data_IF_227667573492
#
_entry.id   IF_227667573492
#
_cell.length_a   1.000
_cell.length_b   1.000
_cell.length_c   1.000
_cell.angle_alpha   90.00
_cell.angle_beta   90.00
_cell.angle_gamma   90.00
#
_symmetry.space_group_name_H-M   'P 1'
#
loop_
_entity.id
_entity.type
_entity.pdbx_description
1 polymer ?
#
# COMPACT_ATOMS: atom_id res chain seq x y z
N UNK A 1 -17.74 -3.38 23.54
CA UNK A 1 -17.12 -3.10 22.35
C UNK A 1 -16.36 -4.30 21.84
N UNK A 2 -15.50 -5.21 22.74
CA UNK A 2 -14.74 -6.38 21.89
C UNK A 2 -15.70 -7.51 21.58
N UNK A 3 -16.90 -7.22 22.32
CA UNK A 3 -18.28 -8.47 22.18
C UNK A 3 -18.57 -7.98 20.46
N UNK A 4 -19.09 -6.90 20.43
CA UNK A 4 -19.73 -6.45 19.25
C UNK A 4 -18.59 -6.63 18.06
N UNK A 5 -17.55 -6.59 18.41
CA UNK A 5 -16.32 -6.30 17.30
C UNK A 5 -16.23 -8.20 16.43
N UNK A 6 -16.02 -8.65 17.79
CA UNK A 6 -16.03 -10.39 17.85
C UNK A 6 -17.75 -10.64 16.99
N UNK A 7 -18.49 -9.99 17.08
CA UNK A 7 -19.89 -10.71 16.96
C UNK A 7 -19.97 -10.25 14.64
N UNK A 8 -19.28 -9.13 14.83
CA UNK A 8 -18.97 -8.09 13.62
C UNK A 8 -18.29 -9.27 12.37
N UNK A 9 -16.95 -9.39 13.12
CA UNK A 9 -16.04 -10.21 12.50
C UNK A 9 -16.60 -12.05 12.05
N UNK A 10 -17.39 -12.60 13.11
CA UNK A 10 -18.07 -13.90 13.34
C UNK A 10 -19.07 -13.59 11.68
N UNK A 11 -19.98 -12.59 11.90
CA UNK A 11 -21.17 -12.51 11.10
C UNK A 11 -20.88 -12.01 9.19
N UNK A 12 -19.45 -11.52 9.44
CA UNK A 12 -19.01 -11.66 8.16
C UNK A 12 -18.38 -12.93 7.23
N UNK A 13 -17.86 -13.78 8.18
CA UNK A 13 -17.19 -14.82 7.87
C UNK A 13 -18.45 -15.86 7.66
N UNK A 14 -19.73 -15.80 8.09
CA UNK A 14 -20.58 -16.47 7.98
C UNK A 14 -21.11 -16.19 6.61
N UNK A 15 -21.60 -14.64 6.56
CA UNK A 15 -22.19 -14.41 5.07
C UNK A 15 -21.17 -15.14 3.89
N UNK A 16 -20.13 -14.83 4.22
CA UNK A 16 -19.40 -15.80 3.25
C UNK A 16 -19.39 -17.29 2.99
N UNK A 17 -19.56 -18.00 4.44
CA UNK A 17 -19.60 -19.08 4.25
C UNK A 17 -20.95 -19.77 3.96
N UNK A 18 -22.41 -19.14 4.44
CA UNK A 18 -23.64 -18.90 3.91
C UNK A 18 -23.54 -18.96 2.26
N UNK A 19 -23.27 -17.99 1.52
CA UNK A 19 -22.92 -17.36 -0.05
C UNK A 19 -22.38 -18.75 -0.48
N UNK A 20 -21.06 -19.85 -0.02
CA UNK A 20 -20.46 -21.05 -0.76
C UNK A 20 -21.31 -22.30 -0.45
N UNK A 21 -22.18 -21.89 0.97
CA UNK A 21 -23.16 -23.52 0.80
C UNK A 21 -23.78 -23.16 -0.12
N UNK A 22 -24.77 -22.00 -0.63
CA UNK A 22 -25.82 -22.18 -1.38
C UNK A 22 -25.27 -22.51 -2.83
N UNK A 23 -23.80 -21.61 -3.23
CA UNK A 23 -23.78 -21.95 -4.43
C UNK A 23 -23.56 -23.50 -4.84
N UNK A 24 -23.03 -24.45 -3.49
CA UNK A 24 -23.07 -25.94 -3.47
C UNK A 24 -24.35 -26.33 -3.54
N UNK A 25 -25.48 -26.11 -2.37
CA UNK A 25 -26.83 -26.67 -2.31
C UNK A 25 -27.35 -26.45 -3.88
N UNK A 26 -27.18 -25.30 -4.65
CA UNK A 26 -27.91 -25.29 -5.41
C UNK A 26 -27.10 -25.97 -7.08
N UNK A 27 -26.30 -26.39 -7.24
CA UNK A 27 -25.61 -27.12 -7.86
C UNK A 27 -25.88 -28.63 -8.21
N UNK A 28 -25.41 -29.34 -6.39
CA UNK A 28 -26.02 -30.43 -6.24
C UNK A 28 -27.87 -30.43 -5.94
N UNK A 29 -28.75 -29.88 -6.37
CA UNK A 29 -30.05 -29.47 -6.02
C UNK A 29 -30.32 -29.49 -7.52
N UNK A 30 -29.93 -29.21 -8.55
CA UNK A 30 -29.67 -29.31 -10.14
C UNK A 30 -29.27 -30.50 -10.61
N UNK A 31 -28.42 -31.30 -10.25
CA UNK A 31 -27.34 -32.69 -10.29
C UNK A 31 -28.44 -33.74 -10.08
N UNK A 32 -29.13 -33.25 -8.56
CA UNK A 32 -30.02 -34.36 -7.91
C UNK A 32 -31.65 -34.57 -8.72
N UNK A 33 -31.91 -33.35 -9.03
CA UNK A 33 -33.49 -33.04 -9.70
C UNK A 33 -33.27 -33.99 -10.97
N UNK A 34 -32.71 -33.17 -11.88
CA UNK A 34 -32.14 -33.82 -13.05
C UNK A 34 -32.01 -35.19 -12.89
N UNK A 35 -30.80 -35.32 -12.36
CA UNK A 35 -30.81 -37.16 -12.18
C UNK A 35 -32.04 -38.14 -11.97
N UNK A 36 -32.54 -37.53 -10.89
CA UNK A 36 -33.64 -38.26 -10.60
C UNK A 36 -35.07 -38.51 -11.75
N UNK A 37 -35.05 -37.02 -12.27
CA UNK A 37 -36.13 -36.64 -13.36
C UNK A 37 -36.25 -37.39 -14.75
N UNK A 38 -34.63 -37.16 -14.97
CA UNK A 38 -34.73 -37.59 -16.35
C UNK A 38 -35.00 -39.34 -16.04
N UNK A 39 -34.14 -40.17 -15.36
CA UNK A 39 -34.36 -41.47 -15.11
C UNK A 39 -35.61 -41.85 -15.09
N UNK A 40 -36.63 -40.89 -14.55
CA UNK A 40 -38.22 -41.31 -14.32
C UNK A 40 -39.48 -41.16 -15.35
N UNK A 41 -38.44 -40.09 -16.41
CA UNK A 41 -38.91 -40.08 -17.58
C UNK A 41 -38.81 -40.67 -18.70
N UNK A 42 -37.53 -41.11 -18.80
CA UNK A 42 -36.53 -42.10 -19.89
C UNK A 42 -36.46 -43.59 -19.68
N UNK A 43 -36.74 -43.96 -17.95
CA UNK A 43 -36.45 -45.28 -18.25
C UNK A 43 -37.09 -46.54 -18.79
N UNK A 44 -38.44 -45.94 -19.14
CA UNK A 44 -39.38 -46.79 -20.21
C UNK A 44 -39.08 -46.56 -21.67
N UNK A 45 -38.03 -45.36 -22.14
CA UNK A 45 -38.22 -45.30 -23.78
C UNK A 45 -36.52 -45.48 -24.29
N UNK A 46 -35.37 -45.67 -23.37
CA UNK A 46 -33.83 -45.66 -23.18
C UNK A 46 -34.10 -47.12 -22.62
N UNK A 47 -33.06 -47.81 -23.70
CA UNK A 47 -33.13 -49.40 -23.32
C UNK A 47 -31.93 -49.50 -22.40
N UNK A 48 -31.69 -50.55 -21.67
CA UNK A 48 -30.81 -50.28 -20.08
C UNK A 48 -30.44 -49.34 -19.31
N UNK A 49 -31.23 -47.86 -19.31
CA UNK A 49 -30.58 -46.69 -18.47
C UNK A 49 -30.81 -46.95 -17.29
N UNK A 50 -29.72 -46.64 -16.33
CA UNK A 50 -29.68 -46.68 -15.08
C UNK A 50 -29.37 -45.52 -14.55
N UNK A 51 -29.40 -45.35 -13.17
CA UNK A 51 -29.54 -43.88 -12.41
C UNK A 51 -27.86 -43.13 -12.83
N UNK A 52 -26.82 -44.09 -13.44
CA UNK A 52 -25.24 -43.55 -13.25
C UNK A 52 -25.97 -43.26 -14.93
N UNK A 53 -26.27 -43.32 -15.75
CA UNK A 53 -25.95 -42.83 -17.27
C UNK A 53 -26.81 -41.69 -16.88
N UNK A 54 -28.30 -41.70 -16.20
CA UNK A 54 -28.79 -40.31 -16.03
C UNK A 54 -28.03 -38.97 -15.37
N UNK A 55 -27.57 -39.65 -14.45
CA UNK A 55 -26.72 -38.68 -13.81
C UNK A 55 -25.26 -38.30 -14.76
N UNK A 56 -24.77 -38.93 -14.93
CA UNK A 56 -23.66 -38.86 -16.68
C UNK A 56 -24.66 -37.97 -17.56
N UNK A 57 -25.79 -38.11 -17.85
CA UNK A 57 -26.44 -37.44 -18.98
C UNK A 57 -26.58 -35.96 -18.12
N UNK A 58 -27.24 -35.83 -16.99
CA UNK A 58 -26.58 -34.24 -16.43
C UNK A 58 -25.62 -33.58 -15.99
N UNK A 59 -24.88 -34.44 -16.23
CA UNK A 59 -23.24 -33.46 -16.51
C UNK A 59 -23.15 -33.26 -17.35
N UNK A 60 -23.12 -34.18 -18.18
CA UNK A 60 -22.74 -33.87 -19.97
C UNK A 60 -23.41 -32.64 -20.29
N UNK A 61 -25.24 -32.10 -20.36
CA UNK A 61 -26.08 -31.62 -20.81
C UNK A 61 -25.71 -30.29 -19.71
N UNK A 62 -24.79 -30.37 -18.18
CA UNK A 62 -24.77 -28.70 -18.05
C UNK A 62 -23.21 -27.92 -18.16
N UNK A 63 -22.54 -29.37 -18.02
CA UNK A 63 -21.68 -28.80 -18.85
C UNK A 63 -21.23 -28.45 -20.20
N UNK A 64 -22.40 -28.33 -20.56
CA UNK A 64 -22.74 -28.04 -22.58
C UNK A 64 -21.49 -28.89 -23.42
N UNK A 65 -21.51 -30.11 -22.93
CA UNK A 65 -20.47 -30.98 -23.76
C UNK A 65 -21.76 -31.64 -25.16
N UNK A 66 -22.86 -32.27 -24.34
CA UNK A 66 -23.51 -33.02 -24.85
C UNK A 66 -23.02 -34.06 -25.87
N UNK A 67 -22.48 -34.90 -25.93
CA UNK A 67 -22.12 -36.12 -26.86
C UNK A 67 -23.98 -37.02 -27.36
N UNK A 68 -24.58 -36.36 -27.09
CA UNK A 68 -25.83 -37.41 -28.01
C UNK A 68 -25.91 -38.97 -27.47
N UNK A 69 -25.09 -39.90 -26.62
CA UNK A 69 -25.47 -41.14 -26.54
C UNK A 69 -26.87 -41.07 -25.65
N UNK A 70 -26.80 -40.50 -24.95
CA UNK A 70 -28.16 -40.23 -24.02
C UNK A 70 -29.19 -39.00 -24.65
N UNK A 71 -30.42 -38.92 -25.43
CA UNK A 71 -31.19 -37.96 -25.90
C UNK A 71 -32.39 -38.28 -25.52
N UNK A 72 -33.20 -37.21 -24.38
CA UNK A 72 -34.51 -37.50 -24.45
C UNK A 72 -35.64 -37.81 -25.72
N UNK A 73 -36.20 -38.63 -25.35
CA UNK A 73 -37.29 -39.17 -26.28
C UNK A 73 -38.61 -38.71 -25.90
N UNK A 74 -38.71 -38.93 -24.67
CA UNK A 74 -40.13 -38.58 -24.42
C UNK A 74 -40.48 -37.02 -23.97
N UNK A 75 -41.83 -36.30 -24.07
CA UNK A 75 -42.19 -35.05 -23.81
C UNK A 75 -41.49 -34.65 -22.60
N UNK A 76 -42.01 -35.28 -21.56
CA UNK A 76 -41.53 -35.06 -20.14
C UNK A 76 -39.55 -35.45 -19.81
N UNK A 77 -39.20 -35.88 -20.29
CA UNK A 77 -37.46 -36.25 -21.02
C UNK A 77 -36.99 -34.50 -21.16
N UNK A 78 -37.52 -34.56 -22.57
CA UNK A 78 -38.01 -32.91 -23.45
C UNK A 78 -37.90 -31.32 -22.37
N UNK A 79 -39.12 -31.73 -21.76
CA UNK A 79 -39.16 -30.43 -20.30
C UNK A 79 -37.83 -30.63 -19.21
N UNK A 80 -37.46 -31.97 -19.11
CA UNK A 80 -36.70 -31.94 -18.12
C UNK A 80 -35.06 -31.46 -18.08
N UNK A 81 -34.90 -31.74 -19.80
CA UNK A 81 -33.60 -31.29 -20.68
C UNK A 81 -33.57 -29.93 -20.29
N UNK A 82 -34.50 -28.92 -20.76
CA UNK A 82 -34.67 -27.49 -20.63
C UNK A 82 -34.46 -26.68 -19.40
N UNK A 83 -35.14 -27.49 -18.61
CA UNK A 83 -35.03 -26.99 -16.51
C UNK A 83 -33.23 -27.56 -16.45
N UNK A 84 -32.70 -28.60 -16.83
CA UNK A 84 -31.52 -28.70 -16.50
C UNK A 84 -30.50 -27.91 -17.21
N UNK A 85 -30.63 -27.49 -18.80
CA UNK A 85 -29.82 -26.61 -19.37
C UNK A 85 -29.92 -25.17 -18.72
N UNK A 86 -30.93 -24.60 -18.41
CA UNK A 86 -31.49 -24.07 -17.73
C UNK A 86 -30.45 -23.50 -16.79
N UNK A 87 -31.01 -24.25 -15.83
CA UNK A 87 -30.80 -24.22 -14.38
C UNK A 87 -29.15 -24.57 -14.59
N UNK A 88 -28.27 -25.52 -15.36
CA UNK A 88 -26.91 -25.45 -15.09
C UNK A 88 -26.24 -24.16 -15.48
N UNK A 89 -26.51 -23.33 -16.87
CA UNK A 89 -26.52 -22.43 -16.98
C UNK A 89 -26.13 -21.40 -16.47
N UNK A 90 -27.07 -20.94 -15.64
CA UNK A 90 -27.60 -20.03 -14.21
C UNK A 90 -26.77 -20.53 -13.44
N UNK A 91 -26.59 -21.92 -12.93
CA UNK A 91 -25.36 -21.81 -11.82
C UNK A 91 -24.15 -22.07 -12.61
N UNK A 92 -23.60 -22.09 -13.54
CA UNK A 92 -22.08 -21.75 -13.98
C UNK A 92 -21.95 -20.25 -13.82
N UNK A 93 -22.72 -19.72 -14.83
CA UNK A 93 -22.65 -18.24 -14.69
C UNK A 93 -23.04 -17.41 -13.20
N UNK A 94 -23.63 -18.30 -12.68
CA UNK A 94 -23.25 -17.46 -11.12
C UNK A 94 -21.67 -17.54 -10.34
N UNK A 95 -20.93 -18.94 -10.47
CA UNK A 95 -20.43 -19.50 -9.88
C UNK A 95 -18.94 -18.52 -10.37
N UNK A 96 -19.09 -18.48 -12.04
CA UNK A 96 -17.67 -17.61 -12.46
C UNK A 96 -18.48 -16.49 -11.86
N UNK A 97 -19.16 -15.62 -11.84
CA UNK A 97 -19.62 -14.57 -10.93
C UNK A 97 -18.79 -14.32 -9.82
N UNK A 98 -19.13 -15.16 -8.79
CA UNK A 98 -18.59 -15.55 -7.75
C UNK A 98 -16.73 -15.73 -7.64
N UNK A 99 -16.28 -16.27 -8.95
CA UNK A 99 -15.01 -16.61 -8.75
C UNK A 99 -14.08 -15.06 -9.35
N UNK A 100 -14.55 -14.52 -10.31
CA UNK A 100 -14.65 -13.19 -10.39
C UNK A 100 -14.58 -11.95 -9.51
N UNK A 101 -15.26 -12.10 -8.90
CA UNK A 101 -15.80 -10.95 -7.92
C UNK A 101 -15.00 -11.28 -6.38
N UNK A 102 -14.24 -12.04 -6.28
CA UNK A 102 -13.28 -12.87 -5.54
C UNK A 102 -12.09 -12.21 -5.47
N UNK A 103 -11.73 -12.60 -7.16
CA UNK A 103 -10.30 -11.90 -7.42
C UNK A 103 -9.89 -10.64 -8.01
N UNK A 104 -11.23 -10.22 -8.11
CA UNK A 104 -11.68 -8.67 -8.19
C UNK A 104 -11.48 -7.55 -7.15
N UNK A 105 -12.40 -8.01 -6.52
CA UNK A 105 -12.41 -7.64 -4.59
C UNK A 105 -11.07 -6.86 -4.07
N UNK A 106 -10.09 -7.76 -4.25
CA UNK A 106 -8.54 -7.53 -3.83
C UNK A 106 -7.87 -6.65 -4.57
N UNK A 107 -8.00 -6.63 -6.28
CA UNK A 107 -7.26 -5.93 -6.98
C UNK A 107 -7.89 -4.57 -6.66
N UNK A 108 -9.26 -4.24 -7.27
CA UNK A 108 -9.33 -3.47 -6.81
C UNK A 108 -9.62 -2.63 -5.32
N UNK A 109 -9.59 -2.95 -4.20
CA UNK A 109 -8.85 -2.52 -3.03
C UNK A 109 -7.66 -2.34 -3.26
N UNK A 110 -6.46 -2.54 -3.65
CA UNK A 110 -5.06 -2.17 -4.22
C UNK A 110 -5.13 -0.49 -4.72
N UNK A 111 -5.56 -1.14 -6.06
CA UNK A 111 -6.00 -0.04 -7.54
C UNK A 111 -6.71 1.13 -6.14
N UNK A 112 -7.52 1.21 -5.93
CA UNK A 112 -8.11 2.10 -5.59
C UNK A 112 -7.78 2.82 -3.80
N UNK A 113 -6.74 1.96 -3.22
CA UNK A 113 -6.09 2.47 -1.85
C UNK A 113 -7.03 2.02 -0.67
N UNK A 114 -7.72 1.15 -1.00
CA UNK A 114 -8.60 1.03 -0.09
C UNK A 114 -7.83 -0.09 0.80
N UNK A 115 -7.08 -0.94 0.29
CA UNK A 115 -6.22 -1.80 1.48
C UNK A 115 -6.03 -1.16 2.91
N UNK A 116 -5.27 -2.33 3.19
CA UNK A 116 -4.44 -2.34 4.82
C UNK A 116 -3.27 -2.82 4.03
N UNK A 117 -2.44 -1.73 4.50
CA UNK A 117 -0.85 -2.63 3.84
C UNK A 117 -0.32 -3.63 5.42
N UNK A 118 0.87 -4.25 5.22
CA UNK A 118 1.78 -5.08 6.52
C UNK A 118 3.07 -4.63 6.25
N UNK A 119 3.14 -3.56 5.73
CA UNK A 119 4.93 -3.00 5.19
C UNK A 119 5.30 -2.49 6.88
N UNK A 120 6.47 -2.64 7.39
CA UNK A 120 7.34 -2.52 8.55
C UNK A 120 8.25 -1.50 8.54
N UNK A 121 8.57 -0.89 9.56
CA UNK A 121 10.00 -0.22 9.50
C UNK A 121 9.64 1.19 7.84
N UNK A 122 8.54 1.26 7.93
CA UNK A 122 8.38 1.79 6.23
C UNK A 122 8.04 3.90 6.52
N UNK A 123 8.58 4.33 5.42
CA UNK A 123 7.69 6.01 5.33
C UNK A 123 6.61 6.04 5.17
N UNK A 124 5.78 6.70 5.87
CA UNK A 124 4.29 6.74 5.33
C UNK A 124 4.29 8.32 5.14
N UNK A 125 4.01 8.43 3.96
CA UNK A 125 3.94 9.70 3.41
C UNK A 125 2.79 10.45 3.31
N UNK A 126 2.71 11.73 3.73
CA UNK A 126 1.14 12.40 3.56
C UNK A 126 0.79 13.31 2.85
N UNK A 127 0.27 13.26 1.93
CA UNK A 127 -0.07 13.96 0.70
C UNK A 127 0.89 13.54 -0.79
N UNK A 128 -0.41 14.63 -1.49
CA UNK A 128 0.35 13.80 -3.25
C UNK A 128 0.62 15.84 -3.75
N UNK A 129 1.56 16.05 -3.92
CA UNK A 129 1.95 16.94 -4.60
C UNK A 129 3.28 17.09 -5.24
N UNK A 130 4.10 18.08 -5.66
CA UNK A 130 5.19 18.15 -5.92
C UNK A 130 6.06 18.12 -5.26
N UNK A 131 6.17 18.59 -3.92
CA UNK A 131 7.31 18.35 -2.83
C UNK A 131 7.34 16.77 -2.78
N UNK A 132 6.09 16.17 -2.61
CA UNK A 132 6.00 14.71 -2.12
C UNK A 132 6.50 14.01 -3.15
N UNK A 133 6.55 14.22 -4.70
CA UNK A 133 7.12 13.50 -6.20
C UNK A 133 8.41 13.65 -5.65
N UNK A 134 9.12 14.65 -5.25
CA UNK A 134 10.49 15.11 -5.61
C UNK A 134 11.04 14.58 -4.47
N UNK A 135 10.51 14.48 -3.08
CA UNK A 135 11.12 13.34 -1.90
C UNK A 135 10.99 11.68 -2.43
N UNK A 136 10.14 11.38 -3.05
CA UNK A 136 9.92 10.54 -3.42
C UNK A 136 10.94 9.62 -4.36
N UNK A 137 11.49 10.21 -5.14
CA UNK A 137 12.40 10.16 -6.10
C UNK A 137 13.96 9.64 -5.46
N UNK A 138 14.06 10.60 -4.47
CA UNK A 138 15.18 10.51 -3.10
C UNK A 138 15.09 9.36 -2.76
N UNK A 139 13.73 8.93 -1.89
CA UNK A 139 13.73 7.71 -1.53
C UNK A 139 13.78 6.73 -1.94
N UNK A 140 13.72 6.71 -3.03
CA UNK A 140 13.89 5.14 -4.18
C UNK A 140 14.90 4.73 -4.34
N UNK A 141 16.37 6.16 -4.12
CA UNK A 141 17.50 6.09 -4.50
C UNK A 141 18.08 5.13 -3.21
N UNK A 142 17.43 5.84 -1.93
CA UNK A 142 17.84 5.75 -0.76
C UNK A 142 17.47 3.93 -0.44
N UNK A 143 16.81 3.34 -1.36
CA UNK A 143 15.69 2.14 -1.24
C UNK A 143 14.97 2.22 -0.10
N UNK A 144 14.17 3.15 0.68
CA UNK A 144 13.32 3.26 1.59
C UNK A 144 11.84 2.54 1.12
N UNK A 145 11.83 1.94 1.82
CA UNK A 145 10.01 1.39 1.89
C UNK A 145 9.43 2.13 2.17
N UNK A 146 7.84 3.02 1.36
CA UNK A 146 7.20 3.88 1.23
C UNK A 146 6.36 3.54 0.69
N UNK A 147 5.08 4.51 1.53
CA UNK A 147 3.48 4.34 0.97
C UNK A 147 2.86 5.86 0.93
N UNK A 148 2.16 6.12 0.14
CA UNK A 148 1.49 7.58 0.24
C UNK A 148 0.12 7.57 0.58
N UNK A 149 -0.41 8.22 1.79
CA UNK A 149 -2.07 8.45 1.77
C UNK A 149 -2.22 9.71 2.15
N UNK A 150 -3.36 10.15 1.56
CA UNK A 150 -4.16 11.27 1.30
C UNK A 150 -5.33 10.68 1.11
N UNK A 151 -6.63 12.32 1.41
CA UNK A 151 -8.07 12.02 0.84
C UNK A 151 -7.94 12.17 -0.75
N UNK A 152 -7.40 13.21 -1.22
CA UNK A 152 -7.67 12.94 -2.59
C UNK A 152 -5.97 12.97 -3.41
N UNK A 153 -6.38 11.80 -3.98
CA UNK A 153 -5.10 10.85 -4.39
C UNK A 153 -5.26 10.33 -6.14
N UNK A 154 -4.44 11.07 -7.06
CA UNK A 154 -4.74 10.61 -8.13
C UNK A 154 -4.06 9.29 -8.39
N UNK A 155 -4.98 7.79 -8.59
CA UNK A 155 -4.90 6.57 -8.25
C UNK A 155 -4.27 6.05 -9.58
N UNK A 156 -4.55 7.03 -10.78
CA UNK A 156 -3.82 5.97 -11.94
C UNK A 156 -2.50 6.81 -12.26
N UNK A 157 -1.81 8.01 -11.49
CA UNK A 157 -0.63 8.58 -11.61
C UNK A 157 -0.07 7.73 -10.81
N UNK A 158 -0.01 7.28 -9.44
CA UNK A 158 0.24 6.51 -8.50
C UNK A 158 0.93 4.99 -8.62
N UNK A 159 -0.82 4.22 -9.55
CA UNK A 159 -0.30 3.38 -10.20
C UNK A 159 0.34 3.14 -11.49
N UNK A 160 0.37 4.02 -11.92
CA UNK A 160 1.74 4.34 -12.86
C UNK A 160 2.76 4.19 -12.80
N UNK A 161 3.54 4.74 -11.18
CA UNK A 161 4.48 4.73 -10.92
C UNK A 161 5.26 3.79 -9.97
N UNK A 162 3.85 2.59 -10.20
CA UNK A 162 3.76 1.50 -9.13
C UNK A 162 4.03 2.08 -7.29
N UNK A 163 3.61 2.96 -6.87
CA UNK A 163 3.58 3.26 -5.70
C UNK A 163 2.45 3.14 -4.55
N UNK A 164 2.50 2.48 -3.94
CA UNK A 164 2.00 2.14 -2.72
C UNK A 164 0.80 2.91 -2.12
N UNK A 165 -0.47 2.99 -2.05
CA UNK A 165 -0.99 4.19 -1.74
C UNK A 165 -2.30 3.88 -0.80
N UNK A 166 -2.79 4.69 0.22
CA UNK A 166 -4.00 4.12 0.86
C UNK A 166 -5.17 5.74 0.39
N UNK A 167 -5.92 5.40 -0.05
CA UNK A 167 -6.97 6.43 -0.09
C UNK A 167 -7.64 6.77 1.90
N UNK A 168 -7.90 8.47 2.04
CA UNK A 168 -8.61 8.38 3.63
C UNK A 168 -7.79 9.86 3.96
N UNK A 169 -8.67 10.08 4.94
CA UNK A 169 -8.46 11.51 5.30
C UNK A 169 -7.41 11.10 6.49
N UNK A 170 -6.03 11.61 6.49
CA UNK A 170 -5.15 10.93 7.45
C UNK A 170 -5.07 11.46 8.88
N UNK A 171 -5.96 12.23 8.73
CA UNK A 171 -6.37 12.81 10.47
C UNK A 171 -7.04 11.43 11.22
N UNK A 172 -7.85 10.76 10.56
CA UNK A 172 -8.39 9.70 11.10
C UNK A 172 -7.84 8.28 11.56
N UNK A 173 -7.74 7.75 13.10
CA UNK A 173 -6.99 6.80 13.33
C UNK A 173 -7.30 5.79 12.86
N UNK A 174 -8.41 5.64 11.65
CA UNK A 174 -8.98 4.12 10.85
C UNK A 174 -7.66 4.53 9.39
N UNK A 175 -7.76 5.33 8.94
CA UNK A 175 -6.27 5.55 7.92
C UNK A 175 -5.27 5.49 8.63
N UNK A 176 -4.72 5.54 9.29
CA UNK A 176 -3.42 5.80 9.78
C UNK A 176 -3.16 4.24 10.25
N UNK A 177 -4.26 3.34 10.65
CA UNK A 177 -4.14 2.18 11.37
C UNK A 177 -4.16 0.81 10.11
N UNK A 178 -4.68 1.61 8.59
CA UNK A 178 -4.85 0.97 7.15
C UNK A 178 -3.46 1.02 7.04
N UNK A 179 -2.18 1.94 7.16
CA UNK A 179 -0.98 2.46 7.01
C UNK A 179 0.12 1.68 7.75
N UNK A 180 -0.52 1.21 8.30
CA UNK A 180 0.18 -0.06 9.44
C UNK A 180 1.38 1.20 10.55
N UNK A 181 0.70 2.42 10.79
CA UNK A 181 1.42 3.21 11.20
C UNK A 181 2.28 2.98 12.74
N UNK A 182 1.87 1.83 13.50
CA UNK A 182 2.89 1.26 14.79
C UNK A 182 4.30 0.81 14.55
N UNK A 183 4.17 0.18 13.51
CA UNK A 183 5.14 -0.52 12.76
C UNK A 183 6.00 0.63 11.96
N UNK A 184 5.71 1.25 11.85
CA UNK A 184 6.09 2.55 10.67
C UNK A 184 7.57 3.39 11.17
N UNK A 185 8.18 3.61 10.37
CA UNK A 185 9.97 4.01 11.14
C UNK A 185 9.74 5.97 10.89
N UNK A 186 9.06 6.03 9.98
CA UNK A 186 9.09 7.86 9.68
C UNK A 186 7.09 8.07 9.24
N UNK A 187 6.86 9.40 9.78
CA UNK A 187 5.51 9.87 8.95
C UNK A 187 6.12 11.45 8.17
N UNK A 188 6.26 11.41 7.02
CA UNK A 188 6.49 12.37 6.37
C UNK A 188 4.91 13.27 5.79
N UNK A 189 5.12 14.22 6.62
CA UNK A 189 3.77 15.34 5.70
C UNK A 189 4.14 16.51 5.53
N UNK A 190 3.62 16.07 3.64
CA UNK A 190 3.76 17.20 2.79
C UNK A 190 2.36 17.91 2.33
N UNK A 191 1.74 18.82 3.26
CA UNK A 191 0.28 19.48 3.00
C UNK A 191 0.55 20.68 3.02
N UNK A 192 -0.69 21.41 2.38
CA UNK A 192 -0.29 22.62 2.08
C UNK A 192 -1.37 23.35 3.21
N UNK A 193 -1.64 22.86 4.32
CA UNK A 193 -2.48 23.04 5.48
C UNK A 193 -1.64 22.86 6.76
N UNK A 194 -1.07 23.72 6.69
CA UNK A 194 -0.62 23.51 8.00
C UNK A 194 -1.04 23.18 9.40
N UNK A 195 -2.40 23.47 9.79
CA UNK A 195 -3.37 23.14 10.80
C UNK A 195 -3.89 21.91 10.38
N UNK A 196 -3.58 21.22 9.19
CA UNK A 196 -4.28 19.95 8.91
C UNK A 196 -2.92 18.78 9.09
N UNK A 197 -1.38 19.49 8.86
CA UNK A 197 -0.81 18.87 9.43
C UNK A 197 -0.32 18.45 10.96
N UNK A 198 -0.47 19.57 11.66
CA UNK A 198 -0.74 19.72 12.88
C UNK A 198 -1.48 18.25 13.85
N UNK A 199 -2.99 18.49 12.76
CA UNK A 199 -3.73 17.40 13.24
C UNK A 199 -3.17 15.63 13.11
N UNK A 200 -2.80 15.42 11.79
CA UNK A 200 -1.91 14.30 11.27
C UNK A 200 -1.55 14.13 12.53
N UNK A 201 -0.28 14.96 12.77
CA UNK A 201 0.66 14.77 13.58
C UNK A 201 0.14 14.36 14.97
N UNK A 202 -0.28 15.34 15.69
CA UNK A 202 -0.98 14.48 16.43
C UNK A 202 -1.76 13.45 17.05
N UNK A 203 -2.24 12.96 15.44
CA UNK A 203 -3.10 11.80 15.47
C UNK A 203 -2.45 10.17 15.50
N UNK A 204 -1.22 10.76 14.68
CA UNK A 204 -0.20 9.40 14.50
C UNK A 204 0.77 9.45 15.92
N UNK A 205 0.91 10.91 16.54
CA UNK A 205 1.89 10.43 17.91
C UNK A 205 0.73 9.59 18.90
N UNK A 206 -0.54 9.98 18.99
CA UNK A 206 -1.41 9.16 20.17
C UNK A 206 -1.17 7.62 19.25
N UNK A 207 -0.77 7.31 18.59
CA UNK A 207 -0.60 5.74 18.06
C UNK A 207 0.42 4.93 17.87
N UNK A 208 1.56 5.85 18.04
CA UNK A 208 2.83 5.74 17.96
C UNK A 208 4.10 6.42 18.48
N UNK A 209 4.31 6.71 19.47
CA UNK A 209 4.64 7.41 20.12
C UNK A 209 6.23 7.87 20.19
N UNK A 210 6.92 6.97 19.05
CA UNK A 210 8.74 6.88 18.88
C UNK A 210 8.36 6.79 17.47
N UNK A 211 7.22 7.36 16.18
CA UNK A 211 7.49 7.68 15.28
C UNK A 211 8.06 8.74 15.15
N UNK A 212 9.51 9.20 13.99
CA UNK A 212 9.77 9.96 13.41
C UNK A 212 9.03 10.86 12.61
N UNK A 213 8.65 12.15 13.13
CA UNK A 213 7.68 12.95 12.30
C UNK A 213 8.55 14.10 11.62
N UNK A 214 8.33 14.02 10.21
CA UNK A 214 9.18 14.92 9.54
C UNK A 214 7.93 15.98 8.80
N UNK A 215 7.86 17.22 8.63
CA UNK A 215 6.56 18.04 8.02
C UNK A 215 7.39 19.30 7.28
N UNK A 216 6.66 19.46 6.13
CA UNK A 216 6.55 20.89 5.85
C UNK A 216 6.10 22.19 6.55
N UNK A 217 6.55 23.13 6.73
CA UNK A 217 5.60 24.30 7.38
C UNK A 217 5.35 25.62 5.94
N UNK A 218 4.36 26.04 5.88
CA UNK A 218 4.05 27.19 4.74
C UNK A 218 3.90 28.60 5.65
N UNK A 219 3.83 28.17 6.95
CA UNK A 219 3.89 29.77 7.85
C UNK A 219 4.67 29.78 8.66
N UNK A 220 5.65 30.88 8.49
CA UNK A 220 7.06 30.50 10.18
C UNK A 220 6.55 31.00 11.15
N UNK A 221 4.98 31.23 11.43
CA UNK A 221 4.54 31.53 12.66
C UNK A 221 4.34 30.48 13.01
N UNK A 222 3.35 29.37 12.74
CA UNK A 222 3.23 28.02 12.39
C UNK A 222 4.23 27.01 13.43
N UNK A 223 5.71 27.59 13.44
CA UNK A 223 6.65 26.59 13.81
C UNK A 223 6.39 26.19 15.30
N UNK A 224 6.37 27.01 16.19
CA UNK A 224 6.25 27.07 17.41
C UNK A 224 5.35 25.96 17.92
N UNK A 225 4.07 26.24 17.10
CA UNK A 225 2.96 24.95 17.27
C UNK A 225 3.20 23.43 16.93
N UNK A 226 3.87 23.30 15.68
CA UNK A 226 4.26 22.40 14.93
C UNK A 226 5.37 21.30 16.03
N UNK A 227 6.21 22.29 16.38
CA UNK A 227 7.23 21.45 17.53
C UNK A 227 6.17 21.03 18.82
N UNK A 228 5.40 21.69 19.10
CA UNK A 228 4.10 21.51 19.96
C UNK A 228 3.49 20.25 20.11
N UNK A 229 3.22 20.32 18.88
CA UNK A 229 2.05 19.05 18.23
C UNK A 229 3.13 17.88 18.21
N UNK A 230 4.48 17.97 18.55
CA UNK A 230 5.21 16.68 18.41
C UNK A 230 6.07 16.06 17.01
N UNK A 231 6.11 17.08 15.91
CA UNK A 231 6.77 17.13 15.26
C UNK A 231 8.41 17.04 14.97
N UNK A 232 9.01 16.30 15.15
CA UNK A 232 10.27 16.35 15.12
C UNK A 232 11.94 16.73 14.04
N UNK A 233 10.92 17.15 13.05
CA UNK A 233 12.28 17.99 11.99
C UNK A 233 11.14 18.78 11.10
N UNK A 234 10.77 20.07 11.37
CA UNK A 234 10.09 20.87 10.43
C UNK A 234 11.00 21.64 8.97
N UNK A 235 10.55 21.25 8.21
CA UNK A 235 10.98 22.25 6.96
C UNK A 235 10.49 23.56 6.82
N UNK A 236 10.54 24.81 6.95
CA UNK A 236 10.07 25.60 6.60
C UNK A 236 10.28 25.99 4.82
N UNK A 237 9.26 25.59 3.97
CA UNK A 237 9.62 25.92 2.68
C UNK A 237 10.10 27.28 1.59
N UNK A 238 8.67 27.89 2.42
CA UNK A 238 9.02 29.59 2.20
C UNK A 238 10.68 30.34 2.33
N UNK A 239 10.86 29.79 3.82
CA UNK A 239 12.12 30.39 4.25
C UNK A 239 13.60 29.95 3.44
N UNK A 240 13.31 28.19 3.14
CA UNK A 240 14.08 27.55 2.63
C UNK A 240 14.88 28.28 0.95
N UNK A 241 13.28 28.78 0.38
CA UNK A 241 13.37 28.92 -0.90
C UNK A 241 13.71 30.44 -1.29
N UNK A 242 13.10 31.53 -0.56
CA UNK A 242 12.95 32.64 -0.38
C UNK A 242 14.67 32.77 0.09
N UNK A 243 15.41 32.44 0.86
CA UNK A 243 17.10 32.64 0.55
C UNK A 243 17.52 31.89 -0.38
N UNK A 244 17.55 30.71 -0.50
CA UNK A 244 18.20 30.63 -1.85
C UNK A 244 17.94 31.22 -3.19
N UNK A 245 16.89 31.84 -3.50
CA UNK A 245 16.55 32.78 -4.23
C UNK A 245 17.64 34.25 -3.80
N UNK A 246 17.47 34.49 -2.86
CA UNK A 246 18.14 35.62 -2.27
C UNK A 246 20.09 35.60 -2.86
N UNK A 247 20.50 34.12 -2.55
CA UNK A 247 21.67 33.92 -2.69
C UNK A 247 21.77 33.19 -4.08
N UNK A 248 21.15 32.94 -4.89
CA UNK A 248 21.09 33.10 -6.59
C UNK A 248 21.21 34.34 -6.97
N UNK A 249 20.50 35.55 -6.68
CA UNK A 249 21.47 36.93 -7.04
C UNK A 249 23.50 37.12 -7.24
N UNK A 250 23.45 36.94 -5.76
CA UNK A 250 24.69 37.54 -5.56
C UNK A 250 25.70 36.50 -5.62
N UNK A 251 25.42 35.10 -5.56
CA UNK A 251 25.98 33.73 -5.43
C UNK A 251 25.32 32.46 -6.04
N UNK A 252 25.57 32.58 -7.46
CA UNK A 252 24.81 31.65 -8.46
C UNK A 252 25.35 30.39 -8.36
N UNK A 253 26.64 30.51 -8.12
CA UNK A 253 27.30 28.79 -8.13
C UNK A 253 27.08 28.36 -6.72
N UNK A 254 27.10 28.56 -5.96
CA UNK A 254 26.89 28.20 -4.17
C UNK A 254 25.41 27.58 -4.53
N UNK A 255 24.31 28.50 -5.33
CA UNK A 255 22.92 28.19 -5.08
C UNK A 255 22.89 26.49 -5.77
N UNK A 256 23.76 26.94 -7.07
CA UNK A 256 24.00 25.45 -7.65
C UNK A 256 24.24 24.21 -7.11
N UNK A 257 25.55 24.58 -6.19
CA UNK A 257 25.82 24.10 -5.43
C UNK A 257 25.10 23.19 -4.58
N UNK A 258 24.48 23.71 -3.69
CA UNK A 258 23.31 23.27 -2.86
C UNK A 258 22.31 22.69 -3.46
N UNK A 259 21.96 22.97 -4.81
CA UNK A 259 20.70 21.92 -5.34
C UNK A 259 21.37 20.68 -5.94
N UNK A 260 22.73 21.09 -6.55
CA UNK A 260 23.05 19.34 -6.84
C UNK A 260 23.36 18.59 -5.85
N UNK A 261 24.02 19.03 -4.47
CA UNK A 261 24.32 18.53 -3.30
C UNK A 261 23.00 17.95 -2.73
N UNK A 262 22.01 18.22 -2.90
CA UNK A 262 20.32 17.78 -2.68
C UNK A 262 20.14 16.62 -3.43
N UNK A 263 20.81 16.58 -4.40
CA UNK A 263 20.13 15.07 -5.28
C UNK A 263 21.17 13.83 -5.02
N UNK A 264 20.62 12.79 -4.87
CA UNK A 264 21.44 11.73 -5.45
C UNK A 264 21.62 10.68 -6.60
N UNK A 265 20.95 11.54 -7.81
CA UNK A 265 21.21 11.19 -9.03
C UNK A 265 22.19 11.32 -9.58
N UNK A 266 22.94 12.56 -9.66
CA UNK A 266 24.01 13.60 -10.19
C UNK A 266 24.66 14.04 -9.32
N UNK A 267 26.21 14.00 -9.70
CA UNK A 267 27.01 15.46 -8.67
C UNK A 267 27.80 15.24 -7.68
N UNK A 268 26.99 15.47 -6.44
CA UNK A 268 27.54 15.43 -5.14
C UNK A 268 26.34 14.77 -4.83
N UNK A 269 26.30 13.53 -3.31
CA UNK A 269 25.90 13.39 -2.57
C UNK A 269 26.11 13.52 -1.28
N UNK A 270 25.42 14.53 -0.29
CA UNK A 270 25.72 14.70 1.04
C UNK A 270 24.59 13.20 2.00
N UNK A 271 25.82 12.78 2.68
CA UNK A 271 25.32 11.91 3.85
C UNK A 271 25.64 12.01 4.83
N UNK A 272 25.57 11.66 5.96
CA UNK A 272 25.72 11.20 7.32
C UNK A 272 26.05 9.91 7.50
N UNK A 273 27.25 10.56 8.51
CA UNK A 273 27.86 8.77 8.83
C UNK A 273 27.48 9.19 11.02
N UNK A 274 26.68 8.40 11.08
CA UNK A 274 26.44 8.83 13.14
C UNK A 274 27.41 7.59 13.10
N UNK A 275 28.30 8.08 14.63
CA UNK A 275 29.16 8.00 15.09
C UNK A 275 28.97 6.57 16.27
N UNK A 276 28.84 5.53 16.29
CA UNK A 276 28.31 4.84 17.41
C UNK A 276 29.50 4.43 18.76
N UNK A 277 30.59 4.44 18.50
CA UNK A 277 31.71 4.50 19.52
C UNK A 277 32.57 5.25 19.45
N UNK A 278 33.67 5.74 20.46
CA UNK A 278 34.57 6.86 20.29
C UNK A 278 35.47 5.78 19.62
N UNK A 279 36.08 6.94 18.53
CA UNK A 279 37.17 6.50 17.29
C UNK A 279 37.83 7.92 16.63
N UNK A 280 39.16 7.73 16.13
CA UNK A 280 39.45 8.93 15.86
C UNK A 280 39.57 9.15 14.47
N UNK A 281 38.71 10.35 13.87
CA UNK A 281 38.51 10.51 12.41
C UNK A 281 39.33 9.83 11.67
N UNK A 282 41.13 9.56 11.79
CA UNK A 282 41.92 8.97 10.86
C UNK A 282 41.63 7.92 10.85
N UNK A 283 40.65 6.67 12.17
CA UNK A 283 40.54 5.94 11.93
C UNK A 283 39.46 4.82 11.20
N UNK A 284 38.41 6.08 10.62
CA UNK A 284 37.19 5.60 9.71
C UNK A 284 37.31 4.96 8.60
N UNK A 285 36.92 3.93 8.15
CA UNK A 285 36.85 3.86 6.69
C UNK A 285 36.16 4.48 5.78
N UNK A 286 36.56 5.99 5.16
CA UNK A 286 35.97 6.44 4.20
C UNK A 286 36.85 5.88 2.61
N UNK A 287 35.62 5.92 1.63
CA UNK A 287 36.20 5.91 0.47
C UNK A 287 37.24 6.95 0.07
N UNK A 288 37.64 6.45 -1.58
CA UNK A 288 39.15 7.86 -2.13
C UNK A 288 38.04 9.02 -2.44
N UNK A 289 36.71 9.17 -2.54
CA UNK A 289 35.79 9.85 -2.79
C UNK A 289 35.16 10.71 -2.17
N UNK A 290 35.25 10.25 -0.98
CA UNK A 290 34.12 11.01 0.58
C UNK A 290 35.29 11.73 1.13
N UNK A 291 34.93 13.25 1.74
CA UNK A 291 35.50 14.49 2.05
C UNK A 291 34.28 14.42 3.05
N UNK A 292 35.10 14.60 4.64
CA UNK A 292 33.93 14.99 5.60
C UNK A 292 34.24 16.20 5.62
N UNK A 293 32.78 17.70 5.58
CA UNK A 293 33.01 18.74 5.14
C UNK A 293 32.52 19.21 6.67
N UNK A 294 31.55 18.29 7.67
CA UNK A 294 31.54 18.90 8.35
C UNK A 294 30.89 17.79 10.13
N UNK A 295 31.67 17.62 11.27
CA UNK A 295 31.00 17.75 12.26
C UNK A 295 30.27 17.91 13.17
N UNK A 296 29.02 17.31 13.32
CA UNK A 296 28.17 17.60 14.27
C UNK A 296 28.02 17.30 15.61
N UNK A 297 28.16 17.69 16.65
CA UNK A 297 27.67 17.20 18.36
C UNK A 297 27.44 18.49 18.84
N UNK A 298 27.12 17.52 19.93
CA UNK A 298 25.69 18.46 20.47
C UNK A 298 24.72 19.71 19.93
N UNK A 299 24.26 19.41 18.86
CA UNK A 299 23.18 20.52 18.54
C UNK A 299 24.32 21.31 17.63
N UNK A 300 25.43 21.42 16.89
CA UNK A 300 26.12 22.77 16.58
C UNK A 300 27.14 21.74 15.40
N UNK A 301 27.33 22.15 14.55
CA UNK A 301 28.34 22.27 13.19
C UNK A 301 29.60 22.85 13.74
N UNK A 302 30.49 22.10 13.26
CA UNK A 302 32.18 22.39 13.50
C UNK A 302 32.75 21.65 11.98
N UNK A 303 32.92 23.25 11.51
CA UNK A 303 33.84 22.90 10.11
C UNK A 303 35.29 23.27 10.52
N UNK A 304 35.65 23.34 11.13
CA UNK A 304 37.62 23.55 12.10
C UNK A 304 38.20 22.21 13.19
N UNK A 305 38.31 21.14 12.37
CA UNK A 305 38.67 19.79 13.14
C UNK A 305 39.81 19.13 12.58
N UNK A 306 40.75 18.89 13.30
CA UNK A 306 41.88 18.02 13.30
C UNK A 306 41.71 16.67 12.49
N UNK A 307 42.58 16.29 11.53
CA UNK A 307 42.41 14.99 10.65
C UNK A 307 42.06 13.88 11.63
N UNK A 308 43.06 13.77 13.19
CA UNK A 308 43.13 12.66 14.15
C UNK A 308 42.11 13.11 15.09
N UNK A 309 41.11 14.21 15.01
CA UNK A 309 40.14 14.41 16.02
C UNK A 309 39.47 12.94 16.58
N UNK A 310 38.93 13.59 18.01
CA UNK A 310 38.35 11.97 18.26
C UNK A 310 36.66 12.50 18.50
N UNK A 311 36.37 11.22 17.79
CA UNK A 311 34.53 11.73 17.67
C UNK A 311 34.55 10.29 19.04
N UNK A 312 33.31 11.29 19.48
CA UNK A 312 32.14 10.86 20.47
C UNK A 312 30.80 9.53 20.08
N UNK A 313 30.57 8.76 20.61
CA UNK A 313 29.38 8.23 21.06
C UNK A 313 28.07 9.09 20.47
N UNK A 314 27.32 9.02 19.62
CA UNK A 314 26.55 10.08 18.91
C UNK A 314 26.68 11.33 18.26
N UNK A 315 28.15 11.89 18.11
CA UNK A 315 28.45 12.66 16.68
C UNK A 315 27.85 12.01 15.47
N UNK A 316 27.88 12.96 14.35
CA UNK A 316 27.57 13.00 13.11
C UNK A 316 28.33 13.38 12.64
N UNK A 317 29.35 12.89 11.47
CA UNK A 317 30.07 13.10 10.40
C UNK A 317 28.78 13.43 8.99
N UNK A 318 29.40 14.64 8.67
CA UNK A 318 28.32 14.84 7.44
C UNK A 318 29.41 14.57 6.09
N UNK A 319 29.65 14.45 5.08
CA UNK A 319 29.87 13.83 4.14
C UNK A 319 29.52 14.38 2.94
N UNK A 320 30.32 14.79 2.15
CA UNK A 320 30.32 15.02 0.52
C UNK A 320 30.71 13.26 -0.15
N UNK A 321 30.07 13.00 -1.13
CA UNK A 321 30.68 11.97 -1.78
C UNK A 321 30.25 12.30 -3.51
N UNK A 322 31.23 12.18 -4.52
CA UNK A 322 30.81 11.95 -5.80
C UNK A 322 30.33 10.98 -6.36
N UNK A 323 28.55 11.34 -6.62
CA UNK A 323 27.87 10.18 -7.47
C UNK A 323 28.64 9.38 -8.68
N UNK A 324 28.81 7.95 -8.81
CA UNK A 324 29.37 7.86 -9.62
C UNK A 324 28.61 7.18 -11.03
#
# INVERSE_FOLDING_TARGET
>A
MLLWLIKKLKAKNLEEYIGKLRILSLLLGVLIFGTIAFYYFERGSIEELNIGDAFYWVLVTITTVGYGDFTPKTLGGRIIFVLVALGGIGTIAYVLEQLISFSTKNQIKVLFGSGAVKMKRHTIIVGWNAKAEEAIKELRHAEEEFLVVGSELDHAELNAEEIHHISGDPTKSETLNRCNIKEAKTLMVSLENDSETIMVALAARKQNTNINIIATCETQEHVDMMRGAGIDQIISYAEISGRLLAHAVTEPVVVAFIVDATTSVKGFDLKQIKVESKVKLSDMSLTEDERVIALYRNGRFILDFAADAMLGEGDYLVIIAATS
#
